data_IF_719025632834
#
_entry.id   IF_719025632834
#
_cell.length_a   1.000
_cell.length_b   1.000
_cell.length_c   1.000
_cell.angle_alpha   90.00
_cell.angle_beta   90.00
_cell.angle_gamma   90.00
#
_symmetry.space_group_name_H-M   'P 1'
#
loop_
_entity.id
_entity.type
_entity.pdbx_description
1 polymer ?
#
# COMPACT_ATOMS: atom_id res chain seq x y z
N UNK A 1 -33.70 -20.90 -9.96
CA UNK A 1 -34.65 -20.67 -11.31
C UNK A 1 -33.68 -20.46 -12.19
N UNK A 2 -33.00 -20.98 -13.54
CA UNK A 2 -31.87 -20.68 -14.04
C UNK A 2 -32.09 -19.27 -14.95
N UNK A 3 -31.18 -18.52 -14.22
CA UNK A 3 -30.52 -17.38 -15.38
C UNK A 3 -31.01 -17.23 -16.99
N UNK A 4 -31.81 -16.38 -17.60
CA UNK A 4 -31.63 -16.61 -18.67
C UNK A 4 -30.47 -15.75 -19.17
N UNK A 5 -29.69 -16.60 -20.13
CA UNK A 5 -28.53 -16.47 -20.56
C UNK A 5 -28.97 -15.69 -21.93
N UNK A 6 -29.31 -14.44 -21.85
CA UNK A 6 -29.38 -13.41 -23.12
C UNK A 6 -27.77 -13.71 -23.59
N UNK A 7 -27.73 -13.83 -25.31
CA UNK A 7 -26.38 -13.77 -25.75
C UNK A 7 -25.59 -12.48 -25.43
N UNK A 8 -24.77 -12.21 -25.56
CA UNK A 8 -24.06 -11.11 -25.55
C UNK A 8 -23.94 -10.42 -26.88
N UNK A 9 -24.38 -11.35 -28.01
CA UNK A 9 -24.47 -10.90 -29.18
C UNK A 9 -25.61 -10.12 -29.75
N UNK A 10 -26.70 -9.26 -28.76
CA UNK A 10 -27.83 -8.63 -28.79
C UNK A 10 -27.90 -7.30 -28.43
N UNK A 11 -26.49 -6.79 -27.42
CA UNK A 11 -26.12 -5.90 -27.15
C UNK A 11 -25.47 -4.18 -28.00
N UNK A 12 -26.70 -3.77 -28.65
CA UNK A 12 -26.26 -2.79 -29.80
C UNK A 12 -25.39 -1.82 -29.06
N UNK A 13 -24.13 -2.09 -28.49
CA UNK A 13 -23.11 -1.09 -28.17
C UNK A 13 -21.95 -1.29 -29.12
N UNK A 14 -21.43 -0.16 -29.57
CA UNK A 14 -20.16 0.41 -30.56
C UNK A 14 -19.18 -0.04 -29.73
N UNK A 15 -18.69 -1.40 -30.44
CA UNK A 15 -17.14 -1.82 -30.19
C UNK A 15 -16.07 -0.77 -30.44
N UNK A 16 -15.22 -0.41 -29.48
CA UNK A 16 -14.36 0.54 -29.88
C UNK A 16 -13.22 -0.15 -30.80
N UNK A 17 -13.03 0.93 -31.71
CA UNK A 17 -11.74 -0.20 -32.04
C UNK A 17 -10.33 0.88 -32.23
N UNK A 18 -9.27 0.58 -31.68
CA UNK A 18 -7.83 1.13 -31.57
C UNK A 18 -7.64 1.72 -33.03
N UNK A 19 -7.30 2.84 -33.40
CA UNK A 19 -6.38 3.27 -34.53
C UNK A 19 -5.17 2.65 -34.79
N UNK A 20 -4.74 2.02 -36.17
CA UNK A 20 -3.72 0.85 -36.68
C UNK A 20 -2.37 2.06 -36.98
N UNK A 21 -1.54 2.14 -35.93
CA UNK A 21 -0.36 2.93 -36.39
C UNK A 21 0.56 2.35 -36.42
N UNK A 22 1.13 1.97 -37.11
CA UNK A 22 2.30 0.87 -37.67
C UNK A 22 3.37 1.06 -36.84
N UNK A 23 3.86 0.16 -35.97
CA UNK A 23 5.16 0.76 -35.55
C UNK A 23 6.28 -0.32 -35.77
N UNK A 24 7.64 -0.37 -36.41
CA UNK A 24 8.32 -1.48 -36.31
C UNK A 24 9.16 -1.34 -34.89
N UNK A 25 9.61 -2.71 -34.56
CA UNK A 25 10.21 -3.10 -33.60
C UNK A 25 11.55 -4.58 -34.20
N UNK A 26 12.94 -3.73 -34.77
CA UNK A 26 13.78 -4.71 -35.22
C UNK A 26 14.78 -5.60 -34.38
N UNK A 27 14.86 -6.66 -33.63
CA UNK A 27 15.46 -7.36 -32.89
C UNK A 27 15.54 -8.50 -33.75
N UNK A 28 17.42 -8.79 -33.45
CA UNK A 28 17.74 -10.18 -33.82
C UNK A 28 17.60 -10.48 -35.23
N UNK A 29 17.62 -9.28 -36.06
CA UNK A 29 17.51 -9.44 -37.66
C UNK A 29 15.97 -10.24 -38.22
N UNK A 30 15.06 -9.86 -37.37
CA UNK A 30 13.96 -9.87 -37.24
C UNK A 30 12.59 -8.97 -37.09
N UNK A 31 11.89 -8.35 -37.72
CA UNK A 31 11.24 -7.24 -38.21
C UNK A 31 9.48 -7.69 -37.92
N UNK A 32 9.52 -7.35 -36.88
CA UNK A 32 7.87 -6.92 -36.37
C UNK A 32 7.28 -5.70 -36.75
N UNK A 33 5.63 -5.94 -37.23
CA UNK A 33 4.80 -4.18 -36.84
C UNK A 33 4.28 -5.12 -35.87
N UNK A 34 4.07 -4.04 -34.33
CA UNK A 34 3.27 -3.60 -34.23
C UNK A 34 2.39 -2.25 -34.73
N UNK A 35 1.30 -2.28 -34.93
CA UNK A 35 -0.31 -1.90 -34.89
C UNK A 35 -0.36 -0.91 -33.84
N UNK A 36 -0.17 -1.25 -32.67
CA UNK A 36 -0.59 -0.44 -31.76
C UNK A 36 0.18 0.15 -30.26
N UNK A 37 1.19 0.03 -31.18
CA UNK A 37 2.48 0.14 -29.79
C UNK A 37 2.27 1.63 -29.60
N UNK A 38 1.34 2.52 -29.90
CA UNK A 38 0.94 4.25 -29.83
C UNK A 38 0.37 4.00 -28.32
N UNK A 39 -0.03 2.96 -27.55
CA UNK A 39 -1.21 2.89 -26.65
C UNK A 39 -0.04 2.55 -25.79
N UNK A 40 1.23 2.30 -25.65
CA UNK A 40 2.13 2.45 -24.52
C UNK A 40 2.42 3.85 -24.18
N UNK A 41 1.83 4.55 -23.03
CA UNK A 41 2.30 6.12 -22.98
C UNK A 41 2.41 5.83 -21.23
N UNK A 42 4.43 6.05 -21.18
CA UNK A 42 5.12 5.41 -20.01
C UNK A 42 4.69 7.10 -18.62
N UNK A 43 4.79 7.94 -19.34
CA UNK A 43 3.26 9.18 -18.67
C UNK A 43 2.27 9.51 -18.38
N UNK A 44 1.34 8.76 -18.73
CA UNK A 44 0.50 8.06 -18.38
C UNK A 44 -0.80 8.96 -18.76
N UNK A 45 -0.04 10.58 -19.80
CA UNK A 45 -0.96 11.37 -20.36
C UNK A 45 -1.30 11.46 -21.39
N UNK A 46 -1.24 10.33 -22.35
CA UNK A 46 -1.15 10.78 -23.36
C UNK A 46 -3.28 10.90 -24.04
N UNK A 47 -3.58 11.95 -24.29
CA UNK A 47 -4.99 12.27 -24.54
C UNK A 47 -5.54 11.53 -25.69
N UNK A 48 -4.82 10.34 -26.45
CA UNK A 48 -5.68 9.43 -27.02
C UNK A 48 -5.26 8.08 -26.77
N UNK A 49 -4.79 8.09 -25.68
CA UNK A 49 -4.66 6.21 -25.40
C UNK A 49 -5.80 7.09 -24.28
N UNK A 50 -5.80 7.71 -23.34
CA UNK A 50 -6.74 8.30 -22.72
C UNK A 50 -8.46 7.81 -23.26
N UNK A 51 -8.45 8.87 -23.78
CA UNK A 51 -9.27 8.83 -24.77
C UNK A 51 -9.99 7.23 -25.42
N UNK A 52 -9.05 6.31 -26.06
CA UNK A 52 -9.42 4.90 -26.12
C UNK A 52 -9.83 4.24 -24.91
N UNK A 53 -9.23 4.54 -23.78
CA UNK A 53 -9.71 3.82 -22.59
C UNK A 53 -10.98 4.35 -22.28
N UNK A 54 -11.14 5.41 -22.11
CA UNK A 54 -12.65 5.91 -21.77
C UNK A 54 -13.41 4.77 -22.58
N UNK A 55 -13.12 4.66 -24.17
CA UNK A 55 -14.02 4.08 -24.76
C UNK A 55 -14.29 2.38 -24.54
N UNK A 56 -13.45 1.97 -24.46
CA UNK A 56 -13.37 0.60 -23.68
C UNK A 56 -13.99 0.68 -22.33
N UNK A 57 -13.79 1.10 -21.44
CA UNK A 57 -14.50 1.42 -20.01
C UNK A 57 -16.46 1.75 -20.49
N UNK A 58 -16.32 2.69 -21.10
CA UNK A 58 -17.73 2.96 -21.44
C UNK A 58 -18.46 1.37 -22.22
N UNK A 59 -18.30 0.85 -23.02
CA UNK A 59 -17.93 -0.60 -24.02
C UNK A 59 -18.82 -1.38 -22.65
N UNK A 60 -17.42 -1.72 -22.16
CA UNK A 60 -17.36 -2.88 -20.97
C UNK A 60 -18.43 -2.36 -20.20
N UNK A 61 -18.83 -0.95 -19.34
CA UNK A 61 -20.07 -0.60 -18.75
C UNK A 61 -21.15 -1.16 -19.24
N UNK A 62 -21.39 -1.00 -20.22
CA UNK A 62 -22.95 -0.83 -20.95
C UNK A 62 -22.59 -3.04 -21.74
N UNK A 63 -22.14 -3.13 -21.85
CA UNK A 63 -21.87 -5.06 -21.94
C UNK A 63 -22.03 -5.90 -20.62
N UNK A 64 -22.36 -4.91 -19.27
CA UNK A 64 -22.13 -5.49 -18.33
C UNK A 64 -23.42 -4.81 -17.36
N UNK A 65 -23.93 -3.63 -17.37
CA UNK A 65 -24.96 -2.83 -17.31
C UNK A 65 -26.19 -3.97 -16.65
N UNK A 66 -27.44 -4.36 -17.98
CA UNK A 66 -28.18 -4.58 -17.77
C UNK A 66 -28.45 -6.23 -17.48
N UNK A 67 -27.45 -7.07 -18.32
CA UNK A 67 -27.54 -8.37 -18.32
C UNK A 67 -26.98 -9.06 -16.77
N UNK A 68 -25.87 -8.53 -16.24
CA UNK A 68 -25.83 -8.85 -14.94
C UNK A 68 -25.36 -7.99 -13.57
N UNK A 69 -26.63 -6.78 -13.54
CA UNK A 69 -26.47 -5.62 -12.42
C UNK A 69 -27.16 -6.43 -11.42
N UNK A 70 -27.86 -7.38 -11.31
CA UNK A 70 -28.67 -7.67 -10.27
C UNK A 70 -27.69 -9.19 -9.81
N UNK A 71 -27.15 -9.84 -10.43
CA UNK A 71 -25.84 -11.06 -10.33
C UNK A 71 -24.79 -10.08 -9.74
N UNK A 72 -24.26 -9.17 -9.82
CA UNK A 72 -23.60 -8.34 -9.34
C UNK A 72 -23.40 -8.23 -8.07
N UNK A 73 -24.48 -7.24 -7.87
CA UNK A 73 -25.45 -6.77 -6.26
C UNK A 73 -25.75 -7.95 -5.50
N UNK A 74 -25.62 -8.86 -6.11
CA UNK A 74 -25.89 -10.31 -5.22
C UNK A 74 -24.81 -10.47 -4.87
N UNK A 75 -23.86 -10.70 -5.30
CA UNK A 75 -22.55 -10.86 -5.35
C UNK A 75 -21.57 -10.43 -4.20
N UNK A 76 -21.71 -9.11 -4.85
CA UNK A 76 -21.24 -7.83 -3.77
C UNK A 76 -22.17 -8.05 -2.22
N UNK A 77 -23.02 -8.48 -2.10
CA UNK A 77 -23.84 -8.40 -0.39
C UNK A 77 -23.29 -9.59 0.01
N UNK A 78 -23.66 -10.65 -0.94
CA UNK A 78 -22.86 -11.84 -0.45
C UNK A 78 -21.41 -11.84 0.15
N UNK A 79 -20.68 -11.21 -0.71
CA UNK A 79 -19.37 -11.22 -0.33
C UNK A 79 -19.23 -10.38 1.11
N UNK A 80 -19.99 -9.19 0.65
CA UNK A 80 -19.93 -8.01 2.07
C UNK A 80 -20.69 -8.52 3.25
N UNK A 81 -21.51 -9.65 3.46
CA UNK A 81 -22.08 -10.09 4.56
C UNK A 81 -21.64 -11.73 5.71
N UNK A 82 -20.01 -11.61 4.55
CA UNK A 82 -19.56 -12.25 5.07
C UNK A 82 -18.43 -12.04 5.76
N UNK A 83 -17.44 -10.88 5.53
CA UNK A 83 -16.96 -9.46 5.94
C UNK A 83 -17.59 -9.09 7.41
N UNK A 84 -16.90 -9.43 8.40
CA UNK A 84 -16.94 -8.52 10.05
C UNK A 84 -16.52 -6.97 9.49
N UNK A 85 -17.32 -6.53 9.43
CA UNK A 85 -15.90 -4.87 9.19
C UNK A 85 -15.91 -4.03 10.21
N UNK A 86 -16.58 -4.57 11.62
CA UNK A 86 -15.91 -4.10 12.92
C UNK A 86 -15.14 -5.34 13.46
N UNK A 87 -13.99 -5.24 13.44
CA UNK A 87 -12.64 -6.56 13.47
C UNK A 87 -11.52 -6.14 14.42
N UNK A 88 -11.22 -6.61 14.95
CA UNK A 88 -9.59 -6.33 15.73
C UNK A 88 -9.10 -7.51 15.44
N UNK A 89 -7.69 -7.81 14.78
CA UNK A 89 -6.61 -8.72 15.10
C UNK A 89 -6.36 -9.03 15.66
N UNK A 90 -5.90 -10.80 16.21
CA UNK A 90 -5.28 -10.58 17.56
C UNK A 90 -3.55 -9.99 17.89
N UNK A 91 -3.89 -9.25 18.99
CA UNK A 91 -2.68 -8.25 19.42
C UNK A 91 -1.57 -9.47 19.49
N UNK A 92 -0.51 -8.57 19.09
CA UNK A 92 1.19 -9.67 19.53
C UNK A 92 1.90 -8.36 20.68
N UNK A 93 2.24 -9.19 21.59
CA UNK A 93 3.48 -8.83 22.48
C UNK A 93 4.75 -8.38 21.52
N UNK A 94 5.07 -7.07 21.90
CA UNK A 94 6.21 -6.56 22.02
C UNK A 94 6.92 -6.02 23.16
N UNK A 95 7.81 -6.58 23.70
CA UNK A 95 7.77 -6.11 25.00
C UNK A 95 7.22 -5.56 26.06
N UNK A 96 7.21 -4.04 26.75
CA UNK A 96 5.62 -3.69 27.07
C UNK A 96 4.42 -2.93 26.35
N UNK A 97 4.33 -3.93 25.21
CA UNK A 97 3.10 -3.02 24.18
C UNK A 97 2.63 -4.20 23.76
N UNK A 98 1.03 -4.05 23.52
CA UNK A 98 0.39 -5.04 22.67
C UNK A 98 -0.07 -4.15 21.91
N UNK A 99 0.65 -4.83 20.44
CA UNK A 99 0.20 -4.27 19.37
C UNK A 99 -0.93 -4.89 18.31
N UNK A 100 -1.70 -3.89 17.67
CA UNK A 100 -2.80 -4.30 17.25
C UNK A 100 -3.67 -3.72 15.98
N UNK A 101 -4.02 -4.37 14.81
CA UNK A 101 -4.95 -3.32 14.07
C UNK A 101 -6.57 -3.83 14.38
N UNK A 102 -7.36 -2.78 14.09
CA UNK A 102 -9.06 -2.80 13.95
C UNK A 102 -9.62 -2.34 12.71
N UNK A 103 -10.39 -2.27 12.31
CA UNK A 103 -11.38 -2.43 11.16
C UNK A 103 -12.52 -1.62 12.01
N UNK A 104 -13.52 -0.90 11.57
CA UNK A 104 -14.77 -0.33 12.19
C UNK A 104 -16.00 -0.05 11.27
N UNK A 105 -17.09 -0.81 11.19
CA UNK A 105 -18.11 -0.78 10.03
C UNK A 105 -18.31 0.57 9.27
N UNK A 106 -18.23 0.63 7.99
CA UNK A 106 -18.05 1.75 7.02
C UNK A 106 -16.96 2.28 6.88
N UNK A 107 -15.86 1.96 7.63
CA UNK A 107 -14.80 2.84 7.34
C UNK A 107 -13.63 1.75 6.24
N UNK A 108 -12.83 1.72 5.26
CA UNK A 108 -12.12 1.26 4.61
C UNK A 108 -11.07 0.80 4.92
N UNK A 109 -10.44 1.41 5.89
CA UNK A 109 -8.80 0.56 6.22
C UNK A 109 -8.40 0.76 7.58
N UNK A 110 -7.74 0.22 7.84
CA UNK A 110 -7.03 0.02 9.35
C UNK A 110 -6.77 1.15 10.24
N UNK A 111 -6.95 0.57 11.59
CA UNK A 111 -6.47 1.67 12.35
C UNK A 111 -5.40 0.69 13.63
N UNK A 112 -4.20 1.34 13.25
CA UNK A 112 -3.37 0.72 14.02
C UNK A 112 -3.15 1.43 15.39
N UNK A 113 -3.10 0.14 15.99
CA UNK A 113 -3.21 0.55 17.94
C UNK A 113 -2.29 -0.20 18.54
N UNK A 114 -1.85 0.56 19.96
CA UNK A 114 -0.96 -0.17 20.94
C UNK A 114 -2.03 -0.25 22.46
N UNK A 115 -1.91 -0.87 23.20
CA UNK A 115 -1.89 -1.02 24.27
C UNK A 115 -0.72 -1.29 25.52
N UNK A 116 -0.69 -0.74 26.49
CA UNK A 116 0.72 -1.08 27.84
C UNK A 116 0.15 -2.53 27.64
N UNK A 117 1.41 -3.01 28.12
CA UNK A 117 1.12 -4.44 29.28
C UNK A 117 0.58 -4.03 30.57
N UNK A 118 0.06 -4.81 31.51
CA UNK A 118 -0.12 -4.25 32.48
C UNK A 118 0.59 -4.10 33.63
N UNK A 119 1.13 -3.14 34.32
CA UNK A 119 1.95 -3.23 35.34
C UNK A 119 2.31 -4.53 35.95
N UNK A 120 1.96 -4.74 36.76
CA UNK A 120 2.28 -6.62 36.71
C UNK A 120 3.19 -7.48 36.10
N UNK A 121 3.03 -7.51 35.15
CA UNK A 121 4.06 -8.18 34.02
C UNK A 121 4.76 -7.34 33.40
N UNK A 122 5.23 -5.74 33.45
CA UNK A 122 5.88 -4.94 32.48
C UNK A 122 7.37 -5.67 33.15
N UNK A 123 8.28 -5.66 32.41
CA UNK A 123 9.88 -6.19 32.05
C UNK A 123 9.67 -7.47 31.96
N UNK A 124 8.44 -8.56 32.15
CA UNK A 124 8.84 -9.43 32.14
C UNK A 124 8.48 -10.14 30.55
N UNK A 125 8.89 -11.73 30.22
CA UNK A 125 8.85 -12.20 28.80
C UNK A 125 7.50 -12.51 28.97
N UNK A 126 7.31 -12.56 27.51
CA UNK A 126 6.27 -12.82 27.25
C UNK A 126 5.76 -14.28 27.53
N UNK A 127 4.27 -14.52 27.40
CA UNK A 127 3.69 -16.09 27.88
C UNK A 127 2.50 -16.12 27.06
N UNK A 128 2.13 -17.48 26.41
CA UNK A 128 0.72 -17.76 25.91
C UNK A 128 0.03 -17.66 26.93
N UNK A 129 -0.13 -17.25 27.99
CA UNK A 129 -1.44 -16.69 28.76
C UNK A 129 -1.68 -15.31 28.92
N UNK A 130 -0.65 -14.05 28.17
CA UNK A 130 -0.61 -12.89 28.27
C UNK A 130 -1.64 -12.62 27.63
N UNK A 131 -2.97 -11.44 28.32
CA UNK A 131 -3.60 -10.90 27.42
C UNK A 131 -3.49 -9.58 27.27
N UNK A 132 -4.22 -9.09 26.55
CA UNK A 132 -4.47 -7.86 26.74
C UNK A 132 -5.73 -7.25 27.72
N UNK A 133 -5.44 -6.40 28.58
CA UNK A 133 -6.32 -5.33 29.72
C UNK A 133 -6.75 -4.52 28.56
N UNK A 134 -8.29 -4.87 28.67
CA UNK A 134 -9.10 -3.71 27.83
C UNK A 134 -9.27 -2.48 28.84
N UNK A 135 -9.52 -2.05 29.66
CA UNK A 135 -8.98 -1.17 31.09
C UNK A 135 -8.03 -0.47 30.93
N UNK A 136 -7.15 -0.77 30.45
CA UNK A 136 -6.20 -0.10 29.72
C UNK A 136 -6.15 0.95 28.69
N UNK A 137 -5.35 2.33 28.44
CA UNK A 137 -6.17 3.58 27.33
C UNK A 137 -5.26 3.20 26.34
N UNK A 138 -6.22 2.67 25.00
CA UNK A 138 -5.70 2.13 23.99
C UNK A 138 -5.18 3.78 23.12
N UNK A 139 -4.12 3.68 22.66
CA UNK A 139 -3.03 4.60 21.89
C UNK A 139 -3.59 4.09 20.60
N UNK A 140 -4.07 5.14 19.66
CA UNK A 140 -4.10 5.49 18.32
C UNK A 140 -2.86 5.80 17.75
N UNK A 141 -2.03 4.79 17.03
CA UNK A 141 -0.38 5.12 16.62
C UNK A 141 -1.12 5.43 15.10
N UNK A 142 -1.76 5.16 14.41
CA UNK A 142 -2.07 5.82 12.75
C UNK A 142 -3.53 5.20 12.60
N UNK A 143 -4.46 6.13 11.72
CA UNK A 143 -5.65 5.91 11.34
C UNK A 143 -5.54 6.01 9.50
N UNK A 144 -5.44 5.06 8.90
CA UNK A 144 -5.68 5.34 7.57
C UNK A 144 -6.60 5.83 7.08
N UNK A 145 -7.50 6.02 7.35
CA UNK A 145 -9.00 6.61 7.44
C UNK A 145 -8.53 8.07 6.94
N UNK A 146 -8.37 8.59 8.38
CA UNK A 146 -7.54 9.81 8.46
C UNK A 146 -6.63 9.97 7.39
N UNK A 147 -5.86 9.37 6.98
CA UNK A 147 -4.56 9.65 5.82
C UNK A 147 -5.27 9.76 4.96
N UNK A 148 -6.16 8.89 4.11
CA UNK A 148 -6.85 8.51 3.24
C UNK A 148 -8.26 9.63 2.61
N UNK A 149 -8.47 10.18 3.58
CA UNK A 149 -9.70 10.74 3.54
C UNK A 149 -10.18 12.16 2.31
N UNK A 150 -8.63 12.69 2.00
CA UNK A 150 -8.71 13.59 0.94
C UNK A 150 -8.03 12.84 -0.94
N UNK A 151 -7.66 11.52 -0.61
CA UNK A 151 -7.09 11.10 -1.36
C UNK A 151 -7.77 10.20 -2.15
N UNK A 152 -8.11 10.14 -3.59
CA UNK A 152 -8.25 9.46 -4.50
C UNK A 152 -7.83 7.63 -4.26
N UNK A 153 -6.46 7.36 -3.79
CA UNK A 153 -5.98 6.36 -3.44
C UNK A 153 -5.08 6.55 -1.94
N UNK A 154 -5.28 5.48 -1.38
CA UNK A 154 -4.30 5.19 -0.17
C UNK A 154 -3.68 4.19 -0.04
N UNK A 155 -2.50 3.69 0.16
CA UNK A 155 -2.04 2.41 0.33
C UNK A 155 -0.61 2.59 1.44
N UNK A 156 -0.48 2.45 2.89
CA UNK A 156 0.41 1.82 3.77
C UNK A 156 0.91 0.85 3.64
N UNK A 157 2.08 0.24 3.19
CA UNK A 157 2.79 -0.92 2.80
C UNK A 157 3.79 -1.78 4.18
N UNK A 158 4.21 -0.08 5.01
CA UNK A 158 4.71 -0.47 5.94
C UNK A 158 4.19 0.76 7.31
N UNK A 159 4.10 0.17 8.69
CA UNK A 159 4.03 0.75 9.69
C UNK A 159 4.92 0.32 10.85
N UNK A 160 5.77 1.05 11.42
CA UNK A 160 6.81 0.23 11.99
C UNK A 160 7.59 0.99 13.09
N UNK A 161 7.19 0.46 14.35
CA UNK A 161 8.03 1.29 15.61
C UNK A 161 9.31 1.20 15.75
N UNK A 162 9.81 2.69 16.15
CA UNK A 162 11.36 2.49 17.06
C UNK A 162 11.69 1.05 17.82
N UNK A 163 12.93 0.56 18.61
CA UNK A 163 12.72 -0.30 19.28
C UNK A 163 12.35 0.20 20.83
N UNK A 164 12.43 1.23 21.11
CA UNK A 164 12.31 1.91 22.24
C UNK A 164 10.61 2.35 22.24
N UNK A 165 9.83 1.97 21.12
CA UNK A 165 8.71 2.03 20.76
C UNK A 165 8.17 3.73 20.97
N UNK A 166 9.28 4.85 20.54
CA UNK A 166 8.89 6.25 20.83
C UNK A 166 8.64 6.89 19.52
N UNK A 167 9.25 6.13 18.81
CA UNK A 167 9.35 6.63 16.74
C UNK A 167 8.26 5.87 16.31
N UNK A 168 7.39 6.23 15.48
CA UNK A 168 7.14 5.23 14.36
C UNK A 168 7.29 5.88 12.96
N UNK A 169 7.38 4.90 12.57
CA UNK A 169 7.59 5.18 11.03
C UNK A 169 6.90 4.44 10.06
N UNK A 170 6.12 5.16 9.19
CA UNK A 170 5.22 4.42 7.66
C UNK A 170 5.81 5.08 6.59
N UNK A 171 5.86 4.15 5.33
CA UNK A 171 5.98 4.32 4.31
C UNK A 171 4.41 3.87 3.52
N UNK A 172 3.63 5.30 2.74
CA UNK A 172 2.28 5.30 2.22
C UNK A 172 2.64 6.04 0.83
N UNK A 173 1.78 5.16 0.00
CA UNK A 173 1.43 5.51 -1.22
C UNK A 173 0.17 6.56 -1.55
N UNK A 174 0.15 7.46 -2.52
CA UNK A 174 -1.58 8.37 -2.57
C UNK A 174 -1.40 8.29 -3.81
N UNK A 175 -0.91 7.90 -4.97
CA UNK A 175 -1.26 7.87 -6.15
C UNK A 175 -1.06 6.15 -6.97
N UNK A 176 -0.91 5.02 -6.01
CA UNK A 176 -0.87 3.60 -6.84
C UNK A 176 0.36 3.41 -7.48
N UNK A 177 1.36 4.87 -7.44
CA UNK A 177 3.13 4.28 -8.28
C UNK A 177 3.89 2.96 -7.48
N UNK A 178 3.04 2.57 -6.49
CA UNK A 178 3.94 2.01 -6.03
C UNK A 178 5.71 3.18 -5.58
N UNK A 179 5.35 4.09 -5.36
CA UNK A 179 6.70 4.87 -5.00
C UNK A 179 6.17 5.38 -3.66
N UNK A 180 6.41 5.16 -2.54
CA UNK A 180 6.24 5.49 -1.15
C UNK A 180 7.09 6.42 -0.32
N UNK A 181 6.10 7.21 0.51
CA UNK A 181 6.89 8.50 1.08
C UNK A 181 6.98 7.64 2.45
N UNK A 182 8.11 7.84 3.16
CA UNK A 182 8.80 7.28 4.85
C UNK A 182 8.16 8.64 5.17
N UNK A 183 7.58 8.94 6.31
CA UNK A 183 7.41 9.97 7.42
C UNK A 183 7.34 9.17 8.84
N UNK A 184 7.68 10.19 9.46
CA UNK A 184 7.49 9.88 11.09
C UNK A 184 6.89 10.38 12.02
N UNK A 185 6.64 9.83 13.41
CA UNK A 185 5.81 10.19 14.71
C UNK A 185 6.45 10.17 15.65
N UNK A 186 6.55 10.78 16.50
CA UNK A 186 6.49 10.98 18.17
C UNK A 186 5.36 9.88 18.55
N UNK A 187 5.95 8.73 19.89
CA UNK A 187 4.69 8.55 20.15
C UNK A 187 5.03 8.93 21.89
N UNK A 188 6.10 9.36 22.26
CA UNK A 188 6.41 9.82 23.45
C UNK A 188 5.02 10.30 24.73
N UNK A 189 4.38 10.83 23.77
CA UNK A 189 2.74 11.42 24.76
C UNK A 189 1.82 10.96 24.67
N UNK A 190 2.09 9.69 24.01
CA UNK A 190 0.81 8.88 23.84
C UNK A 190 0.43 8.82 22.70
N UNK A 191 0.12 9.61 21.97
CA UNK A 191 -0.38 10.05 20.27
C UNK A 191 0.39 9.84 19.77
N UNK A 192 0.44 10.09 18.11
CA UNK A 192 1.29 9.77 17.00
C UNK A 192 1.26 11.41 16.47
N UNK A 193 1.98 11.74 17.10
CA UNK A 193 2.40 13.63 16.74
C UNK A 193 3.36 13.57 15.65
N UNK A 194 2.82 14.05 14.13
CA UNK A 194 4.25 14.19 13.16
C UNK A 194 5.37 15.16 13.31
N UNK A 195 6.14 14.07 13.06
CA UNK A 195 7.69 14.74 12.79
C UNK A 195 8.06 15.43 11.29
N UNK A 196 7.51 16.53 11.09
CA UNK A 196 7.46 17.02 9.35
C UNK A 196 8.64 17.51 8.80
N UNK A 197 10.12 17.55 10.06
CA UNK A 197 11.22 17.69 9.07
C UNK A 197 11.81 16.19 8.75
N UNK A 198 11.13 15.30 8.77
CA UNK A 198 11.79 13.84 8.59
C UNK A 198 11.01 13.35 7.67
N UNK A 199 11.44 13.56 6.41
CA UNK A 199 10.81 12.84 5.38
C UNK A 199 11.81 12.56 4.09
N UNK A 200 11.20 11.07 3.66
CA UNK A 200 11.69 10.27 2.85
C UNK A 200 11.09 9.97 1.41
N UNK A 201 11.73 10.35 0.01
CA UNK A 201 10.44 10.01 -1.08
C UNK A 201 11.32 9.15 -1.92
N UNK A 202 10.71 8.77 -2.65
CA UNK A 202 10.96 7.84 -3.41
C UNK A 202 11.23 6.20 -3.33
N UNK A 203 10.75 6.26 -1.98
CA UNK A 203 10.93 4.42 -1.37
C UNK A 203 10.27 3.68 -2.08
N UNK A 204 11.29 2.35 -1.99
CA UNK A 204 10.28 1.04 -3.06
C UNK A 204 9.05 0.63 -1.75
N UNK A 205 9.09 1.63 -0.27
CA UNK A 205 8.13 0.62 0.44
C UNK A 205 8.52 0.05 1.92
N UNK A 206 10.06 -0.55 1.39
CA UNK A 206 10.27 -1.14 2.67
C UNK A 206 11.46 -0.51 3.85
N UNK A 207 11.28 -0.54 5.13
CA UNK A 207 11.50 0.55 6.20
C UNK A 207 12.17 -1.19 7.41
N UNK A 208 12.94 -0.49 8.15
CA UNK A 208 13.66 -1.43 9.23
C UNK A 208 14.60 -0.64 10.03
N UNK A 209 13.73 -0.58 11.47
CA UNK A 209 14.79 0.13 12.15
C UNK A 209 15.90 -0.60 12.89
N UNK A 210 17.11 0.14 12.66
CA UNK A 210 18.45 -0.63 13.32
C UNK A 210 18.69 -0.86 15.02
N UNK A 211 17.92 0.66 15.40
CA UNK A 211 18.69 1.63 16.21
C UNK A 211 17.08 2.04 16.48
N UNK A 212 17.13 3.06 18.18
CA UNK A 212 16.05 4.01 17.89
C UNK A 212 15.94 5.18 17.59
N UNK A 213 17.16 5.59 16.71
CA UNK A 213 17.55 6.49 15.46
C UNK A 213 17.93 6.34 13.78
N UNK A 214 17.95 4.86 14.17
CA UNK A 214 18.73 4.43 12.52
C UNK A 214 17.96 3.73 12.14
N UNK A 215 16.91 4.06 10.88
CA UNK A 215 15.87 3.39 10.07
C UNK A 215 16.90 3.35 8.67
N UNK A 216 16.80 1.61 8.23
CA UNK A 216 17.24 1.47 6.61
C UNK A 216 15.94 1.42 5.61
N UNK A 217 16.05 2.02 4.91
CA UNK A 217 15.11 2.09 3.72
C UNK A 217 15.84 1.61 2.37
N UNK A 218 14.80 1.36 1.08
CA UNK A 218 15.24 0.91 0.27
C UNK A 218 14.48 2.18 -1.17
N UNK A 219 15.29 2.29 -2.06
CA UNK A 219 14.90 3.30 -3.08
C UNK A 219 14.83 2.49 -4.38
N UNK A 220 14.26 2.90 -5.38
CA UNK A 220 13.94 2.16 -6.88
C UNK A 220 14.69 2.94 -7.69
N UNK A 221 15.08 2.23 -9.10
CA UNK A 221 16.11 2.66 -9.97
C UNK A 221 15.24 3.24 -10.93
N UNK A 222 15.70 3.32 -12.16
CA UNK A 222 14.65 3.87 -13.44
C UNK A 222 13.73 2.88 -13.71
N UNK A 223 14.28 1.34 -13.66
CA UNK A 223 13.16 0.15 -14.04
C UNK A 223 12.01 0.17 -12.70
N UNK A 224 11.79 0.91 -11.99
CA UNK A 224 11.06 0.78 -10.24
C UNK A 224 11.51 -0.61 -9.51
N UNK A 225 13.09 -1.27 -9.77
CA UNK A 225 13.70 -2.67 -9.23
C UNK A 225 13.65 -1.63 -7.83
N UNK A 226 13.71 -2.10 -6.63
CA UNK A 226 14.76 -2.01 -5.43
C UNK A 226 16.16 -2.12 -5.63
N UNK A 227 16.80 -1.17 -5.87
CA UNK A 227 18.43 -1.66 -5.76
C UNK A 227 19.43 -1.13 -5.01
N UNK A 228 18.86 0.02 -4.30
CA UNK A 228 19.99 0.79 -3.42
C UNK A 228 19.55 0.80 -1.42
N UNK A 229 19.94 0.16 -0.74
CA UNK A 229 19.99 0.24 0.75
C UNK A 229 20.23 1.82 1.25
N UNK A 230 19.23 2.16 2.06
CA UNK A 230 19.55 3.85 2.74
C UNK A 230 20.26 3.12 4.24
N UNK A 231 21.34 4.11 4.47
CA UNK A 231 20.49 4.20 6.24
C UNK A 231 20.49 5.90 6.39
N UNK A 232 19.47 6.18 7.10
CA UNK A 232 18.51 7.01 7.36
C UNK A 232 18.76 7.32 9.27
N UNK A 233 19.16 8.59 9.62
CA UNK A 233 19.26 8.69 11.40
C UNK A 233 18.65 10.18 11.71
N UNK A 234 17.75 9.66 12.51
CA UNK A 234 16.46 10.69 12.95
C UNK A 234 17.26 11.96 13.97
N UNK A 235 18.71 11.25 14.79
CA UNK A 235 18.55 12.28 15.65
C UNK A 235 19.77 13.49 15.02
N UNK A 236 20.17 13.54 13.75
CA UNK A 236 20.41 14.76 12.95
C UNK A 236 19.47 15.38 13.17
N UNK A 237 20.12 17.17 13.16
CA UNK A 237 19.02 17.94 12.83
C UNK A 237 18.76 18.48 11.26
N UNK A 238 19.87 17.80 10.38
CA UNK A 238 19.83 17.69 8.85
C UNK A 238 20.30 16.25 8.47
N UNK A 239 19.30 15.12 8.82
CA UNK A 239 19.61 14.00 8.31
C UNK A 239 19.74 14.19 6.37
N UNK A 240 21.21 13.76 6.47
CA UNK A 240 21.67 12.86 5.16
C UNK A 240 21.26 11.64 5.40
N UNK A 241 20.95 11.09 4.55
CA UNK A 241 21.04 9.33 4.01
C UNK A 241 22.63 9.14 3.30
N UNK A 242 22.82 7.91 4.11
CA UNK A 242 23.75 7.32 3.66
C UNK A 242 23.78 6.00 2.81
N UNK A 243 24.13 6.06 1.89
CA UNK A 243 24.12 5.01 1.08
C UNK A 243 24.79 3.62 1.09
N UNK A 244 24.27 2.58 1.59
CA UNK A 244 24.96 1.56 2.26
C UNK A 244 25.59 0.45 1.34
N UNK A 245 24.44 -0.01 0.33
CA UNK A 245 24.56 -0.87 -0.53
C UNK A 245 23.65 -0.68 -1.83
N UNK A 246 24.68 -0.91 -3.01
CA UNK A 246 23.51 -0.78 -4.24
C UNK A 246 23.82 -2.32 -5.35
N UNK A 247 22.77 -2.59 -5.63
CA UNK A 247 22.41 -3.89 -6.62
C UNK A 247 22.68 -3.39 -7.86
N UNK A 248 24.11 -3.75 -8.57
CA UNK A 248 24.49 -3.16 -9.83
C UNK A 248 23.94 -4.05 -11.41
N UNK A 249 23.49 -5.34 -10.74
CA UNK A 249 22.83 -6.19 -11.83
C UNK A 249 20.77 -6.48 -11.72
N UNK A 250 21.23 -5.40 -12.59
CA UNK A 250 19.36 -6.03 -12.89
C UNK A 250 17.89 -6.37 -12.96
N UNK A 251 18.82 -8.28 -12.92
CA UNK A 251 18.76 -9.47 -12.35
C UNK A 251 18.05 -9.68 -11.41
N UNK A 252 18.83 -8.84 -9.89
CA UNK A 252 18.09 -9.00 -9.08
C UNK A 252 17.74 -8.01 -8.33
N UNK A 253 16.87 -8.17 -7.15
CA UNK A 253 16.08 -7.24 -6.24
C UNK A 253 16.44 -7.34 -5.29
N UNK A 254 16.58 -6.29 -4.20
CA UNK A 254 16.83 -5.75 -2.95
C UNK A 254 15.18 -6.40 -2.11
N UNK A 255 15.49 -6.75 -1.33
CA UNK A 255 14.38 -6.97 0.30
C UNK A 255 15.21 -6.66 1.09
N UNK A 256 13.55 -5.88 2.23
CA UNK A 256 14.86 -5.57 3.47
C UNK A 256 13.43 -6.14 4.39
N UNK A 257 14.58 -6.56 5.66
CA UNK A 257 13.94 -7.05 6.80
C UNK A 257 14.92 -7.23 8.11
N UNK A 258 14.09 -6.89 9.34
CA UNK A 258 14.76 -6.77 10.38
C UNK A 258 14.56 -8.42 11.45
N UNK A 259 15.90 -8.67 11.38
CA UNK A 259 15.83 -10.30 12.06
C UNK A 259 15.25 -9.72 13.53
N UNK A 260 14.74 -10.64 13.95
CA UNK A 260 14.15 -11.10 15.29
C UNK A 260 14.86 -11.35 16.26
#
# INVERSE_FOLDING_TARGET
MPFPIERFSDLNVAVPSAEKKPHKLSQFNDTRTDEYYWLRSDARDDPEVLEYLCKENAYTKACLEDPTEVLRATLYDDMKSRIKEDDRQPAFREDDWYYYTRTVEGQQYSIHCRRPVPSARAGLPPTIHDTVDTNEVEQILIDENVRAASLQYYRMNACEQSPNHNTLAIAEDTTGAEKYTVRFFDLSDGGATPLPQHIIENCSGDIAWATDTILFYLTKDALDRPDRLWRYDLSAAHPESMDVFHETDDQHYLSLSRAQ
#
